data_IF_733315016766
#
_entry.id   IF_733315016766
#
_cell.length_a   1.000
_cell.length_b   1.000
_cell.length_c   1.000
_cell.angle_alpha   90.00
_cell.angle_beta   90.00
_cell.angle_gamma   90.00
#
_symmetry.space_group_name_H-M   'P 1'
#
loop_
_entity.id
_entity.type
_entity.pdbx_description
1 polymer ?
#
# COMPACT_ATOMS: atom_id res chain seq x y z
N UNK A 1 -5.80 8.99 -0.59
CA UNK A 1 -5.90 10.04 -1.11
C UNK A 1 -6.39 10.87 0.15
N UNK A 2 -7.38 11.01 0.48
CA UNK A 2 -7.97 11.69 1.63
C UNK A 2 -6.75 12.16 3.03
N UNK A 3 -6.10 10.67 3.62
CA UNK A 3 -5.08 11.21 4.13
C UNK A 3 -3.35 11.84 3.73
N UNK A 4 -3.22 11.31 2.61
CA UNK A 4 -1.99 12.35 1.92
C UNK A 4 -2.60 13.66 2.05
N UNK A 5 -3.69 14.13 1.00
CA UNK A 5 -4.49 15.48 1.45
C UNK A 5 -4.26 16.11 2.81
N UNK A 6 -4.65 15.47 3.39
CA UNK A 6 -4.66 15.94 4.68
C UNK A 6 -3.19 16.24 5.41
N UNK A 7 -2.03 15.63 5.19
CA UNK A 7 -1.26 15.86 5.40
C UNK A 7 -0.42 16.73 4.42
N UNK A 8 -0.97 16.96 3.55
CA UNK A 8 -0.15 18.31 2.37
C UNK A 8 1.08 17.21 1.58
N UNK A 9 0.56 16.34 1.69
CA UNK A 9 1.59 15.22 0.67
C UNK A 9 1.21 14.71 -0.26
N UNK A 10 -0.06 15.37 -1.13
CA UNK A 10 -0.73 14.52 -2.05
C UNK A 10 0.23 14.72 -3.29
N UNK A 11 0.70 15.50 -3.43
CA UNK A 11 1.91 15.70 -4.37
C UNK A 11 2.91 14.78 -4.77
N UNK A 12 2.96 14.15 -3.25
CA UNK A 12 4.61 13.37 -3.72
C UNK A 12 3.82 12.10 -3.41
N UNK A 13 2.48 11.52 -2.51
CA UNK A 13 1.95 10.00 -2.13
C UNK A 13 0.24 10.43 -1.70
N UNK A 14 0.23 8.96 -2.07
CA UNK A 14 -1.58 8.41 -1.38
C UNK A 14 -1.85 8.34 -3.00
N UNK A 15 -1.36 8.42 -3.92
CA UNK A 15 -1.90 7.42 -5.36
C UNK A 15 -0.68 6.81 -5.99
N UNK A 16 -0.94 6.04 -7.23
CA UNK A 16 0.19 5.32 -7.38
C UNK A 16 0.10 5.88 -8.88
N UNK A 17 0.77 7.03 -9.06
CA UNK A 17 1.00 8.24 -10.60
C UNK A 17 2.62 8.03 -10.91
N UNK A 18 3.21 8.41 -11.74
CA UNK A 18 4.58 8.97 -11.86
C UNK A 18 4.95 9.89 -11.64
N UNK A 19 6.23 9.60 -11.09
CA UNK A 19 6.92 11.47 -10.18
C UNK A 19 6.71 11.43 -8.53
N UNK A 20 5.86 10.56 -8.14
CA UNK A 20 5.04 10.14 -6.57
C UNK A 20 6.29 9.04 -5.83
N UNK A 21 6.66 8.85 -4.67
CA UNK A 21 7.11 7.83 -4.23
C UNK A 21 6.60 6.79 -3.62
N UNK A 22 7.44 5.63 -4.48
CA UNK A 22 6.44 4.30 -4.64
C UNK A 22 6.90 3.98 -3.58
N UNK A 23 5.51 4.04 -2.35
CA UNK A 23 5.00 3.58 -1.24
C UNK A 23 4.11 2.56 -1.28
N UNK A 24 4.39 1.32 -0.82
CA UNK A 24 3.09 0.02 -1.28
C UNK A 24 3.29 -1.45 -0.60
N UNK A 25 2.27 -1.14 -0.39
CA UNK A 25 1.97 -2.55 0.43
C UNK A 25 1.04 -3.83 -0.29
N UNK A 26 1.53 -5.15 -0.36
CA UNK A 26 1.25 -6.00 -1.31
C UNK A 26 0.64 -7.51 -0.40
N UNK A 27 -0.82 -7.63 -0.50
CA UNK A 27 -1.14 -8.41 0.10
C UNK A 27 -1.44 -9.77 -0.39
N UNK A 28 -1.68 -10.98 0.44
CA UNK A 28 -1.57 -12.01 -0.43
C UNK A 28 -3.11 -12.43 -1.41
N UNK A 29 -3.61 -11.88 -0.99
CA UNK A 29 -5.47 -11.61 -1.88
C UNK A 29 -5.91 -10.33 -1.71
N UNK A 30 -6.91 -10.21 -3.10
CA UNK A 30 -7.77 -8.64 -3.16
C UNK A 30 -8.25 -8.67 -1.71
N UNK A 31 -8.04 -7.55 -1.59
CA UNK A 31 -9.14 -7.25 -0.59
C UNK A 31 -10.15 -6.46 -0.41
N UNK A 32 -10.42 -6.26 -1.91
CA UNK A 32 -11.59 -5.53 -2.71
C UNK A 32 -12.70 -6.79 -3.02
N UNK A 33 -12.45 -8.29 -2.77
CA UNK A 33 -12.88 -9.26 -3.06
C UNK A 33 -13.22 -10.49 -2.68
N UNK A 34 -12.68 -10.12 -1.65
CA UNK A 34 -12.32 -11.21 -0.32
C UNK A 34 -13.88 -10.74 0.93
N UNK A 35 -14.53 -11.79 1.41
CA UNK A 35 -14.98 -11.62 2.28
C UNK A 35 -14.68 -10.62 3.47
N UNK A 36 -15.31 -10.01 4.34
CA UNK A 36 -15.05 -8.81 5.45
C UNK A 36 -14.29 -9.99 6.50
N UNK A 37 -14.70 -10.75 6.66
CA UNK A 37 -14.00 -11.59 7.98
C UNK A 37 -12.76 -12.27 7.72
N UNK A 38 -12.87 -12.48 6.19
CA UNK A 38 -11.24 -13.06 5.70
C UNK A 38 -10.03 -11.49 5.79
N UNK A 39 -10.60 -10.45 5.45
CA UNK A 39 -9.39 -9.26 5.95
C UNK A 39 -8.72 -9.45 6.71
N UNK A 40 -9.02 -9.76 7.90
CA UNK A 40 -7.49 -9.75 8.75
C UNK A 40 -6.82 -11.17 9.05
N UNK A 41 -7.17 -12.25 7.61
CA UNK A 41 -6.79 -13.29 7.68
C UNK A 41 -5.49 -13.28 6.56
N UNK A 42 -5.77 -11.82 5.91
CA UNK A 42 -4.66 -11.15 5.16
C UNK A 42 -3.24 -11.37 5.61
N UNK A 43 -2.40 -12.05 4.76
CA UNK A 43 -1.07 -11.62 4.88
C UNK A 43 -0.08 -10.28 4.12
N UNK A 44 0.25 -9.66 4.98
CA UNK A 44 1.24 -8.72 3.85
C UNK A 44 2.74 -9.56 3.28
N UNK A 45 2.60 -9.88 1.74
CA UNK A 45 3.85 -10.03 1.00
C UNK A 45 4.75 -9.12 0.91
N UNK A 46 4.57 -7.93 0.58
CA UNK A 46 5.85 -6.79 0.08
C UNK A 46 5.27 -6.02 1.17
N UNK A 47 5.67 -4.88 1.33
CA UNK A 47 6.51 -3.69 1.66
C UNK A 47 7.72 -3.15 1.03
N UNK A 48 7.04 -1.75 0.09
CA UNK A 48 7.95 -1.27 -0.60
C UNK A 48 7.41 0.38 -0.07
N UNK A 49 8.63 0.97 0.01
CA UNK A 49 8.87 2.14 0.59
C UNK A 49 10.57 3.13 -0.30
N UNK A 50 9.50 4.18 -0.67
CA UNK A 50 10.50 5.11 -1.90
C UNK A 50 11.26 3.82 -2.82
N UNK A 51 10.16 3.39 -3.45
CA UNK A 51 11.06 1.76 -3.96
C UNK A 51 11.55 1.26 -4.09
N UNK A 52 12.06 1.26 -2.97
CA UNK A 52 12.58 0.16 -1.53
C UNK A 52 12.03 -1.00 -1.01
N UNK A 53 12.69 -1.98 -1.73
CA UNK A 53 11.35 -3.70 -0.71
C UNK A 53 12.61 -3.18 0.58
N UNK A 54 11.17 -3.40 1.84
CA UNK A 54 11.54 -3.29 3.03
C UNK A 54 11.26 -4.33 3.73
N UNK A 55 10.29 -4.90 2.92
CA UNK A 55 9.82 -6.29 4.06
C UNK A 55 9.73 -7.15 2.82
N UNK A 56 9.99 -8.38 2.62
CA UNK A 56 9.25 -9.31 1.62
C UNK A 56 9.12 -10.58 2.84
N UNK A 57 7.99 -11.24 2.49
CA UNK A 57 7.54 -12.96 3.47
C UNK A 57 8.25 -13.90 2.77
N UNK A 58 9.30 -14.03 3.57
CA UNK A 58 9.88 -15.53 3.29
C UNK A 58 8.55 -16.91 3.06
#
# INVERSE_FOLDING_TARGET
INNAYAAFEDDIRGSIEEGKLADLTIFDRNLLEIPVDEILKTEVVYTIVDGKIVFEKK
#
